data_IF_480906607770
#
_entry.id   IF_480906607770
#
_cell.length_a   1.000
_cell.length_b   1.000
_cell.length_c   1.000
_cell.angle_alpha   90.00
_cell.angle_beta   90.00
_cell.angle_gamma   90.00
#
_symmetry.space_group_name_H-M   'P 1'
#
loop_
_entity.id
_entity.type
_entity.pdbx_description
1 polymer ?
#
# COMPACT_ATOMS: atom_id res chain seq x y z
N UNK A 1 35.17 -17.88 62.27
CA UNK A 1 36.90 -17.11 62.34
C UNK A 1 37.08 -16.03 62.82
N UNK A 2 37.54 -15.71 63.45
CA UNK A 2 38.31 -14.38 64.79
C UNK A 2 38.18 -13.40 63.84
N UNK A 3 37.18 -12.17 64.15
CA UNK A 3 37.74 -10.68 63.95
C UNK A 3 37.37 -9.67 64.92
N UNK A 4 38.59 -9.99 66.64
CA UNK A 4 39.34 -8.75 66.88
C UNK A 4 38.37 -7.60 67.36
N UNK A 5 38.30 -7.15 68.56
CA UNK A 5 38.57 -6.40 69.29
C UNK A 5 39.33 -5.30 68.98
N UNK A 6 38.66 -4.28 68.35
CA UNK A 6 39.69 -3.01 68.26
C UNK A 6 39.26 -2.09 67.85
N UNK A 7 38.51 -1.21 69.33
CA UNK A 7 38.61 0.20 69.51
C UNK A 7 39.54 0.99 70.64
N UNK A 8 40.51 1.14 70.68
CA UNK A 8 41.05 2.36 71.41
C UNK A 8 40.74 3.32 70.45
N UNK A 9 40.35 4.68 71.33
CA UNK A 9 39.81 5.83 71.46
C UNK A 9 40.08 6.46 70.02
N UNK A 10 39.52 6.37 69.14
CA UNK A 10 40.29 7.90 68.18
C UNK A 10 38.67 8.50 68.09
N UNK A 11 39.14 9.81 68.69
CA UNK A 11 38.49 11.18 68.77
C UNK A 11 38.27 11.69 67.55
N UNK A 12 37.09 11.27 67.05
CA UNK A 12 36.23 11.24 66.11
C UNK A 12 35.50 12.55 66.02
N UNK A 13 35.89 12.86 65.20
CA UNK A 13 35.40 14.84 64.76
C UNK A 13 34.74 14.79 63.63
N UNK A 14 33.83 16.01 63.64
CA UNK A 14 33.26 16.07 62.43
C UNK A 14 33.66 16.76 61.65
N UNK A 15 33.44 15.44 60.16
CA UNK A 15 34.53 15.89 58.46
C UNK A 15 34.91 17.21 58.43
N UNK A 16 33.91 17.98 58.14
CA UNK A 16 33.87 19.25 58.28
C UNK A 16 34.01 20.12 58.95
N UNK A 17 33.68 20.38 60.13
CA UNK A 17 34.32 21.62 61.38
C UNK A 17 35.08 20.89 62.02
N UNK A 18 35.46 19.67 62.07
CA UNK A 18 36.50 19.76 62.79
C UNK A 18 35.96 19.48 64.73
N UNK A 19 34.78 19.85 64.86
CA UNK A 19 34.38 19.25 66.45
C UNK A 19 34.07 18.43 66.61
N UNK A 20 34.11 17.53 67.96
CA UNK A 20 33.99 16.66 68.50
C UNK A 20 32.58 16.07 69.10
N UNK A 21 31.28 17.00 68.81
CA UNK A 21 30.00 17.22 69.16
C UNK A 21 29.28 16.68 68.49
N UNK A 22 28.31 15.91 69.43
CA UNK A 22 27.07 15.54 68.48
C UNK A 22 27.12 15.04 67.05
N UNK A 23 27.86 13.77 66.74
CA UNK A 23 28.26 12.95 65.48
C UNK A 23 27.55 11.60 65.26
N UNK A 24 27.08 12.00 64.02
CA UNK A 24 26.78 10.57 63.02
C UNK A 24 27.38 10.32 62.24
N UNK A 25 27.46 8.52 61.92
CA UNK A 25 28.08 8.44 60.91
C UNK A 25 27.47 8.08 59.79
N UNK A 26 27.99 8.78 58.28
CA UNK A 26 27.58 8.33 57.26
C UNK A 26 27.92 6.39 57.01
N UNK A 27 26.51 5.86 56.60
CA UNK A 27 26.77 4.25 55.91
C UNK A 27 27.60 4.22 55.03
N UNK A 28 27.91 5.03 54.14
CA UNK A 28 28.64 4.57 52.92
C UNK A 28 30.22 5.24 52.63
N UNK A 29 30.73 6.22 52.93
CA UNK A 29 31.89 6.79 53.77
C UNK A 29 32.14 6.74 54.90
N UNK A 30 31.51 6.12 55.93
CA UNK A 30 32.07 6.30 57.45
C UNK A 30 32.31 7.29 58.39
N UNK A 31 32.43 8.92 57.33
CA UNK A 31 32.74 9.58 57.82
C UNK A 31 31.63 10.46 58.98
N UNK A 32 32.17 10.64 59.99
CA UNK A 32 31.00 11.56 61.02
C UNK A 32 31.36 12.71 60.69
N UNK A 33 29.78 13.21 61.20
CA UNK A 33 29.43 14.53 60.83
C UNK A 33 28.25 15.30 61.66
N UNK A 34 28.29 16.67 62.23
CA UNK A 34 27.98 17.08 63.32
C UNK A 34 26.36 18.01 62.83
N UNK A 35 25.88 17.15 64.15
CA UNK A 35 23.87 18.26 63.89
C UNK A 35 23.87 19.16 62.92
N UNK A 36 24.80 20.19 62.67
CA UNK A 36 24.85 21.53 62.20
C UNK A 36 25.41 21.24 60.80
N UNK A 37 26.17 20.27 60.44
CA UNK A 37 26.65 19.83 58.91
C UNK A 37 26.04 18.96 58.37
N UNK A 38 25.54 17.93 58.95
CA UNK A 38 24.60 16.93 58.32
C UNK A 38 23.60 17.32 57.70
N UNK A 39 23.00 18.78 57.36
CA UNK A 39 21.81 18.71 56.69
C UNK A 39 20.52 18.61 57.17
N UNK A 40 20.68 18.38 58.61
CA UNK A 40 19.23 17.67 58.85
C UNK A 40 19.11 18.92 60.37
N UNK A 41 17.67 18.71 60.49
CA UNK A 41 17.06 19.50 61.77
C UNK A 41 17.63 18.48 63.16
N UNK A 42 17.44 19.27 64.41
CA UNK A 42 17.42 18.64 65.42
C UNK A 42 16.60 17.59 65.54
N UNK A 43 15.68 17.21 65.27
CA UNK A 43 14.73 16.00 65.61
C UNK A 43 15.09 15.31 64.63
N UNK A 44 15.49 14.87 63.46
CA UNK A 44 15.49 14.00 62.64
C UNK A 44 17.40 13.40 62.96
N UNK A 45 18.46 14.14 62.97
CA UNK A 45 19.44 13.85 63.67
C UNK A 45 19.19 13.45 64.89
N UNK A 46 18.55 13.45 66.00
CA UNK A 46 18.37 12.48 66.78
C UNK A 46 17.42 11.42 67.08
N UNK A 47 16.72 11.45 66.08
CA UNK A 47 15.95 10.24 65.35
C UNK A 47 17.25 9.52 64.76
N UNK A 48 18.04 9.66 63.90
CA UNK A 48 19.30 9.06 63.50
C UNK A 48 20.15 8.60 64.51
N UNK A 49 20.50 9.44 65.41
CA UNK A 49 21.24 8.85 66.68
C UNK A 49 20.39 7.39 67.26
N UNK A 50 19.25 7.64 67.38
CA UNK A 50 18.61 6.52 68.15
C UNK A 50 18.04 5.64 67.36
N UNK A 51 17.68 5.50 66.02
CA UNK A 51 17.19 4.41 65.31
C UNK A 51 18.67 3.54 65.41
N UNK A 52 19.09 2.55 66.57
CA UNK A 52 19.61 1.23 66.22
C UNK A 52 19.58 0.83 64.88
N UNK A 53 20.57 1.47 63.61
CA UNK A 53 20.57 0.59 62.51
C UNK A 53 19.25 0.24 61.61
N UNK A 54 18.23 1.05 61.84
CA UNK A 54 17.12 0.63 60.76
C UNK A 54 16.90 1.80 59.79
N UNK A 55 17.33 3.00 60.33
CA UNK A 55 18.00 4.32 59.44
C UNK A 55 18.74 4.11 58.92
N UNK A 56 19.11 4.82 57.51
CA UNK A 56 20.66 5.09 56.72
C UNK A 56 20.66 6.00 56.63
N UNK A 57 21.96 6.97 57.23
CA UNK A 57 22.48 8.18 56.91
C UNK A 57 23.55 8.31 55.51
N UNK A 58 23.18 9.42 55.31
CA UNK A 58 24.09 9.63 53.83
C UNK A 58 23.96 10.92 54.07
N UNK A 59 25.63 11.51 54.06
CA UNK A 59 26.11 12.29 53.97
C UNK A 59 26.17 13.39 52.58
N UNK A 60 26.04 14.59 52.49
CA UNK A 60 26.37 14.98 50.78
C UNK A 60 27.67 14.81 50.33
N UNK A 61 28.49 14.93 50.83
CA UNK A 61 29.86 14.54 50.27
C UNK A 61 30.37 13.17 49.46
N UNK A 62 28.71 12.41 49.61
CA UNK A 62 29.26 11.04 49.54
C UNK A 62 28.65 11.41 48.16
N UNK A 63 28.86 9.92 47.29
CA UNK A 63 28.67 10.10 45.90
C UNK A 63 27.08 9.68 45.33
N UNK A 64 26.59 9.37 46.33
CA UNK A 64 25.00 8.78 45.92
C UNK A 64 24.17 9.86 46.93
N UNK A 65 24.01 10.95 46.57
CA UNK A 65 22.82 11.41 46.55
C UNK A 65 21.17 11.28 46.02
N UNK A 66 20.31 11.38 46.54
CA UNK A 66 19.01 11.06 46.35
C UNK A 66 18.87 11.94 44.98
N UNK A 67 18.71 11.40 44.00
CA UNK A 67 18.34 11.85 42.35
C UNK A 67 18.74 11.06 41.66
N UNK A 68 17.74 9.83 41.65
CA UNK A 68 17.48 8.43 41.10
C UNK A 68 17.80 8.18 39.76
N UNK A 69 18.30 7.34 39.58
CA UNK A 69 18.16 6.37 37.88
C UNK A 69 16.81 6.70 37.21
N UNK A 70 15.82 7.83 37.89
CA UNK A 70 14.72 7.82 36.99
C UNK A 70 15.15 9.25 36.07
N UNK A 71 16.25 10.55 36.91
CA UNK A 71 16.05 10.86 35.77
C UNK A 71 16.38 11.17 34.30
N UNK A 72 16.81 9.96 34.09
CA UNK A 72 17.51 9.52 32.57
C UNK A 72 16.25 8.54 32.05
N UNK A 73 15.21 7.65 33.05
CA UNK A 73 13.98 7.19 32.43
C UNK A 73 12.90 8.90 32.42
N UNK A 74 13.29 9.75 32.91
CA UNK A 74 12.13 10.57 32.91
C UNK A 74 12.54 11.58 31.73
N UNK A 75 13.50 12.00 31.55
CA UNK A 75 14.31 12.60 30.22
C UNK A 75 13.76 11.65 29.26
N UNK A 76 13.89 10.25 29.08
CA UNK A 76 13.79 9.46 28.16
C UNK A 76 11.86 9.51 27.75
N UNK A 77 11.09 10.12 28.94
CA UNK A 77 9.42 9.78 28.82
C UNK A 77 9.29 11.19 28.22
N UNK A 78 10.22 12.45 28.35
CA UNK A 78 10.07 13.34 28.28
C UNK A 78 10.17 13.73 26.60
N UNK A 79 10.79 12.69 26.05
CA UNK A 79 10.98 12.80 24.75
C UNK A 79 10.18 11.57 23.47
N UNK A 80 9.79 11.31 24.35
CA UNK A 80 8.00 9.95 24.33
C UNK A 80 7.19 11.03 24.05
N UNK A 81 6.85 11.77 24.62
CA UNK A 81 5.88 12.40 25.38
C UNK A 81 5.89 13.70 24.19
N UNK A 82 6.68 14.33 24.10
CA UNK A 82 7.14 14.98 22.79
C UNK A 82 7.14 14.77 21.49
N UNK A 83 7.97 13.20 21.25
CA UNK A 83 7.72 13.07 19.91
C UNK A 83 6.30 12.14 19.75
N UNK A 84 5.70 11.85 20.66
CA UNK A 84 3.87 11.75 20.48
C UNK A 84 3.28 12.97 19.90
N UNK A 85 3.69 14.10 20.60
CA UNK A 85 2.56 15.08 20.55
C UNK A 85 3.11 15.71 19.47
N UNK A 86 4.16 15.80 18.62
CA UNK A 86 4.82 15.69 17.14
C UNK A 86 3.84 14.85 16.57
N UNK A 87 3.54 13.93 16.27
CA UNK A 87 3.22 12.93 16.30
C UNK A 87 1.23 12.95 15.70
N UNK A 88 1.14 13.11 16.60
CA UNK A 88 -0.41 13.12 16.76
C UNK A 88 -0.61 14.96 16.29
N UNK A 89 0.55 15.99 16.32
CA UNK A 89 -0.02 17.30 15.45
C UNK A 89 0.60 16.67 14.10
N UNK A 90 0.92 16.04 13.45
CA UNK A 90 1.88 15.33 12.34
C UNK A 90 -0.28 14.73 11.74
N UNK A 91 -0.53 13.76 12.37
CA UNK A 91 -1.54 13.37 12.36
C UNK A 91 -2.56 14.02 12.13
N UNK A 92 -2.46 15.06 13.22
CA UNK A 92 -3.94 16.28 13.20
C UNK A 92 -3.66 17.16 11.81
N UNK A 93 -2.40 17.26 11.27
CA UNK A 93 -2.67 18.14 9.78
C UNK A 93 -2.54 17.47 8.70
N UNK A 94 -2.32 15.84 9.00
CA UNK A 94 -2.84 14.77 7.53
C UNK A 94 -4.41 14.68 7.59
N UNK A 95 -4.92 14.52 8.83
CA UNK A 95 -6.34 14.79 8.61
C UNK A 95 -7.23 16.06 8.49
N UNK A 96 -6.63 17.13 8.86
CA UNK A 96 -7.50 18.37 8.05
C UNK A 96 -6.99 18.56 6.68
N UNK A 97 -5.81 17.82 6.29
CA UNK A 97 -5.58 17.94 5.04
C UNK A 97 -6.58 17.18 3.97
N UNK A 98 -6.97 15.74 4.82
CA UNK A 98 -7.94 15.23 4.15
C UNK A 98 -9.19 15.38 3.93
N UNK A 99 -9.18 15.78 5.41
CA UNK A 99 -11.12 16.86 5.55
C UNK A 99 -10.72 17.96 4.84
N UNK A 100 -10.15 18.75 4.51
CA UNK A 100 -10.07 19.91 3.87
C UNK A 100 -10.37 19.71 1.90
N UNK A 101 -9.28 18.09 1.55
CA UNK A 101 -9.45 17.63 0.35
C UNK A 101 -11.04 16.79 0.29
N UNK A 102 -11.52 16.64 1.21
CA UNK A 102 -13.37 15.95 1.00
C UNK A 102 -13.96 17.38 0.86
N UNK A 103 -14.19 18.24 1.76
CA UNK A 103 -15.06 19.58 2.16
C UNK A 103 -14.83 20.08 0.82
N UNK A 104 -13.57 20.39 -0.07
CA UNK A 104 -13.43 20.75 -1.30
C UNK A 104 -14.25 19.83 -2.39
N UNK A 105 -14.31 18.84 -2.02
CA UNK A 105 -14.78 17.61 -3.12
C UNK A 105 -16.44 17.21 -3.04
N UNK A 106 -16.92 17.95 -2.00
CA UNK A 106 -18.00 17.73 -1.89
C UNK A 106 -19.46 18.98 -1.79
N UNK A 107 -18.41 20.34 -3.14
CA UNK A 107 -19.36 21.36 -3.32
C UNK A 107 -19.43 21.18 -4.88
N UNK A 108 -19.08 19.83 -5.56
CA UNK A 108 -20.18 19.50 -6.95
C UNK A 108 -20.13 18.74 -7.16
N UNK A 109 -19.77 17.45 -6.53
CA UNK A 109 -20.66 16.57 -6.88
C UNK A 109 -21.16 15.79 -5.41
N UNK A 110 -22.86 15.02 -6.04
CA UNK A 110 -23.46 14.25 -4.62
C UNK A 110 -22.96 12.94 -4.13
N UNK A 111 -22.85 12.51 -2.71
CA UNK A 111 -22.19 11.72 -2.29
C UNK A 111 -22.76 10.20 -3.42
N UNK A 112 -23.67 10.00 -3.91
CA UNK A 112 -24.31 9.21 -4.60
C UNK A 112 -23.73 8.66 -6.03
N UNK A 113 -22.94 10.17 -6.70
CA UNK A 113 -22.42 9.63 -7.81
C UNK A 113 -20.78 9.32 -7.54
N UNK A 114 -19.84 9.37 -6.37
CA UNK A 114 -18.65 8.58 -6.28
C UNK A 114 -19.06 6.79 -5.78
N UNK A 115 -19.95 6.66 -5.52
CA UNK A 115 -20.19 5.30 -4.88
C UNK A 115 -20.85 4.33 -6.71
N UNK A 116 -21.28 5.50 -7.32
CA UNK A 116 -22.15 4.58 -9.02
C UNK A 116 -20.88 4.68 -9.37
N UNK A 117 -20.10 5.36 -9.20
CA UNK A 117 -18.92 5.21 -10.41
C UNK A 117 -17.70 4.15 -9.87
N UNK A 118 -17.75 3.84 -8.40
CA UNK A 118 -16.67 2.72 -8.10
C UNK A 118 -17.18 1.04 -8.75
N UNK A 119 -18.81 0.91 -8.41
CA UNK A 119 -19.76 -0.08 -8.52
C UNK A 119 -19.44 -0.31 -9.81
N UNK A 120 -19.55 0.72 -10.76
CA UNK A 120 -19.35 0.97 -12.62
C UNK A 120 -17.84 0.33 -12.52
N UNK A 121 -16.72 0.61 -12.19
CA UNK A 121 -15.49 0.76 -12.46
C UNK A 121 -15.34 -1.40 -12.08
N UNK A 122 -15.98 -1.46 -10.85
CA UNK A 122 -15.89 -3.11 -10.31
C UNK A 122 -16.44 -3.62 -11.42
N UNK A 123 -17.22 -3.55 -11.80
CA UNK A 123 -18.47 -4.59 -13.18
C UNK A 123 -17.43 -4.04 -14.38
N UNK A 124 -16.78 -2.98 -14.77
CA UNK A 124 -16.12 -3.27 -15.97
C UNK A 124 -14.94 -4.13 -15.41
N UNK A 125 -14.14 -4.30 -14.40
CA UNK A 125 -13.14 -5.09 -14.25
C UNK A 125 -13.52 -6.39 -14.24
N UNK A 126 -14.59 -7.00 -13.68
CA UNK A 126 -15.30 -8.69 -13.55
C UNK A 126 -15.47 -8.96 -15.39
N UNK A 127 -16.27 -8.17 -15.88
CA UNK A 127 -16.64 -8.01 -17.43
C UNK A 127 -15.81 -8.26 -18.31
N UNK A 128 -14.40 -7.49 -18.23
CA UNK A 128 -13.01 -7.78 -18.78
C UNK A 128 -12.43 -9.24 -18.44
N UNK A 129 -12.86 -9.27 -17.38
CA UNK A 129 -11.41 -10.83 -17.03
C UNK A 129 -12.71 -12.06 -17.34
N UNK A 130 -13.70 -11.70 -17.51
CA UNK A 130 -14.45 -12.62 -18.42
C UNK A 130 -14.51 -12.89 -20.17
N UNK A 131 -14.44 -11.53 -20.43
CA UNK A 131 -14.24 -11.60 -22.02
C UNK A 131 -12.80 -11.80 -22.36
N UNK A 132 -11.59 -11.60 -21.67
CA UNK A 132 -10.48 -12.18 -22.05
C UNK A 132 -10.29 -13.30 -22.67
N UNK A 133 -11.19 -14.25 -22.12
CA UNK A 133 -11.03 -15.92 -22.85
C UNK A 133 -11.97 -15.80 -24.15
N UNK A 134 -12.42 -14.78 -24.90
CA UNK A 134 -13.25 -14.59 -25.58
C UNK A 134 -12.53 -13.82 -27.18
N UNK A 135 -13.16 -14.57 -28.37
CA UNK A 135 -12.33 -14.40 -29.34
C UNK A 135 -13.48 -13.68 -30.46
N UNK A 136 -13.28 -12.53 -30.80
CA UNK A 136 -14.70 -12.54 -32.08
C UNK A 136 -14.14 -12.84 -33.84
N UNK A 137 -14.61 -13.19 -34.52
CA UNK A 137 -13.82 -13.70 -35.86
C UNK A 137 -14.86 -13.19 -36.73
N UNK A 138 -14.60 -12.28 -37.72
CA UNK A 138 -15.49 -11.67 -38.92
C UNK A 138 -15.35 -12.31 -40.44
N UNK A 139 -16.46 -12.29 -40.48
CA UNK A 139 -16.37 -12.89 -42.24
C UNK A 139 -16.52 -14.22 -42.22
N UNK A 140 -17.08 -14.61 -41.79
CA UNK A 140 -16.94 -16.25 -41.49
C UNK A 140 -18.68 -16.14 -42.30
N UNK A 141 -18.79 -16.98 -43.28
CA UNK A 141 -20.07 -17.23 -43.77
C UNK A 141 -20.80 -18.60 -42.58
N UNK A 142 -22.22 -17.85 -42.74
CA UNK A 142 -23.19 -18.80 -41.57
C UNK A 142 -23.74 -19.88 -42.53
N UNK A 143 -24.29 -20.50 -41.94
CA UNK A 143 -25.31 -22.07 -42.22
C UNK A 143 -26.52 -21.16 -42.85
N UNK A 144 -27.35 -21.03 -44.28
CA UNK A 144 -28.26 -21.22 -44.25
C UNK A 144 -29.35 -21.87 -43.66
N UNK A 145 -29.39 -22.97 -43.42
CA UNK A 145 -30.03 -23.96 -43.09
C UNK A 145 -31.07 -23.13 -41.44
N UNK A 146 -32.13 -23.37 -41.34
CA UNK A 146 -32.56 -23.07 -40.10
C UNK A 146 -32.72 -24.20 -38.51
N UNK A 147 -32.33 -25.11 -39.12
CA UNK A 147 -32.30 -25.90 -38.28
C UNK A 147 -31.03 -26.12 -37.30
N UNK A 148 -31.27 -26.03 -36.25
CA UNK A 148 -29.96 -25.54 -35.10
C UNK A 148 -28.90 -26.13 -35.22
N UNK A 149 -29.08 -27.59 -35.10
CA UNK A 149 -27.73 -28.91 -35.03
C UNK A 149 -27.00 -28.54 -36.00
N UNK A 150 -27.78 -28.46 -37.79
CA UNK A 150 -26.59 -28.33 -38.55
C UNK A 150 -25.66 -26.92 -38.81
N UNK A 151 -26.46 -25.93 -37.97
CA UNK A 151 -25.94 -24.73 -37.82
C UNK A 151 -24.60 -24.61 -36.93
N UNK A 152 -24.94 -25.39 -35.82
CA UNK A 152 -23.91 -25.85 -34.67
C UNK A 152 -22.81 -26.83 -35.55
N UNK A 153 -22.89 -27.54 -36.49
CA UNK A 153 -21.82 -28.30 -36.80
C UNK A 153 -21.37 -27.39 -37.98
N UNK A 154 -22.19 -27.04 -38.73
CA UNK A 154 -21.59 -25.61 -39.86
C UNK A 154 -20.17 -24.86 -39.19
N UNK A 155 -20.34 -24.38 -37.79
CA UNK A 155 -20.10 -23.23 -37.07
C UNK A 155 -18.75 -23.56 -36.59
N UNK A 156 -18.81 -25.32 -35.74
CA UNK A 156 -17.77 -26.16 -35.61
C UNK A 156 -16.66 -26.56 -36.77
N UNK A 157 -17.21 -26.95 -37.89
CA UNK A 157 -16.41 -27.03 -38.86
C UNK A 157 -16.08 -26.36 -39.42
N UNK A 158 -16.11 -24.51 -39.67
CA UNK A 158 -15.78 -23.57 -40.11
C UNK A 158 -14.55 -23.42 -39.00
N UNK A 159 -14.81 -23.17 -38.07
CA UNK A 159 -13.62 -22.78 -36.76
C UNK A 159 -12.61 -23.93 -36.99
N UNK A 160 -13.11 -25.63 -36.94
CA UNK A 160 -11.84 -26.46 -37.14
C UNK A 160 -10.83 -26.04 -38.25
N UNK A 161 -11.29 -25.45 -39.20
CA UNK A 161 -10.69 -25.56 -40.68
C UNK A 161 -10.11 -24.05 -40.30
N UNK A 162 -10.32 -23.14 -40.04
CA UNK A 162 -9.27 -22.36 -39.48
C UNK A 162 -8.47 -22.49 -38.45
N UNK A 163 -9.16 -23.30 -37.48
CA UNK A 163 -7.85 -23.31 -36.39
C UNK A 163 -6.65 -24.38 -36.97
N UNK A 164 -7.05 -25.40 -38.17
CA UNK A 164 -6.34 -26.23 -39.25
C UNK A 164 -5.05 -25.06 -39.82
N UNK A 165 -5.64 -23.95 -40.27
CA UNK A 165 -4.82 -22.81 -41.15
C UNK A 165 -3.71 -22.03 -40.09
N UNK A 166 -4.13 -21.39 -38.36
CA UNK A 166 -3.42 -21.29 -37.82
C UNK A 166 -2.76 -22.08 -37.07
N UNK A 167 -2.28 -23.51 -37.33
CA UNK A 167 -2.01 -24.58 -36.29
C UNK A 167 -2.09 -24.31 -34.99
N UNK A 168 -3.36 -24.28 -34.32
CA UNK A 168 -3.44 -24.20 -33.28
C UNK A 168 -4.50 -25.13 -33.01
N UNK A 169 -4.13 -25.55 -31.60
CA UNK A 169 -5.45 -26.70 -31.40
C UNK A 169 -5.73 -26.23 -29.92
N UNK A 170 -7.12 -25.77 -30.08
CA UNK A 170 -7.80 -25.23 -28.90
C UNK A 170 -9.38 -26.33 -28.35
N UNK A 171 -9.17 -26.73 -27.42
CA UNK A 171 -10.05 -27.79 -26.88
C UNK A 171 -11.09 -26.74 -25.91
N UNK A 172 -12.10 -27.24 -25.88
CA UNK A 172 -13.58 -27.64 -25.02
C UNK A 172 -14.03 -25.97 -25.70
N UNK A 173 -13.88 -25.23 -26.53
CA UNK A 173 -14.71 -23.94 -27.24
C UNK A 173 -15.98 -24.08 -27.13
N UNK A 174 -16.51 -23.14 -26.84
CA UNK A 174 -18.10 -22.82 -26.94
C UNK A 174 -18.07 -21.38 -28.19
N UNK A 175 -18.97 -21.89 -29.19
CA UNK A 175 -19.07 -20.85 -30.10
C UNK A 175 -20.65 -20.11 -30.19
N UNK A 176 -20.57 -18.98 -30.32
CA UNK A 176 -21.41 -18.36 -30.28
C UNK A 176 -21.92 -17.55 -31.66
N UNK A 177 -22.86 -17.18 -32.17
CA UNK A 177 -23.00 -16.00 -33.21
C UNK A 177 -23.35 -14.89 -32.73
N UNK A 178 -23.47 -13.56 -33.30
CA UNK A 178 -23.35 -12.44 -32.42
C UNK A 178 -24.85 -11.33 -33.05
N UNK A 179 -25.52 -10.86 -32.92
CA UNK A 179 -26.74 -10.36 -33.49
C UNK A 179 -27.74 -11.41 -33.48
N UNK A 180 -28.74 -10.13 -34.50
CA UNK A 180 -29.68 -10.66 -35.22
C UNK A 180 -29.69 -11.13 -36.54
N UNK A 181 -30.04 -12.57 -37.23
CA UNK A 181 -29.50 -12.93 -38.24
C UNK A 181 -30.35 -12.32 -39.48
N UNK A 182 -29.96 -11.90 -40.33
CA UNK A 182 -30.11 -10.65 -41.36
C UNK A 182 -29.52 -11.64 -42.68
N UNK A 183 -30.28 -11.64 -43.95
CA UNK A 183 -30.41 -12.66 -44.72
C UNK A 183 -29.44 -11.55 -45.78
N UNK A 184 -28.06 -12.57 -46.48
CA UNK A 184 -26.39 -11.97 -47.33
C UNK A 184 -25.98 -10.90 -46.17
N UNK A 185 -26.08 -11.08 -44.60
CA UNK A 185 -24.76 -10.74 -43.85
C UNK A 185 -24.48 -11.57 -42.92
N UNK A 186 -22.84 -11.60 -42.82
CA UNK A 186 -22.27 -12.78 -41.80
C UNK A 186 -22.25 -12.12 -40.67
N UNK A 187 -22.73 -12.92 -39.47
CA UNK A 187 -22.34 -12.56 -38.49
C UNK A 187 -21.61 -12.81 -37.57
N UNK A 188 -20.84 -11.77 -36.92
CA UNK A 188 -19.71 -12.07 -35.91
C UNK A 188 -19.77 -13.60 -35.15
N UNK A 189 -18.56 -14.36 -35.06
CA UNK A 189 -18.53 -15.67 -34.06
C UNK A 189 -17.78 -15.11 -33.15
N UNK A 190 -18.60 -15.26 -31.93
CA UNK A 190 -17.99 -15.40 -30.57
C UNK A 190 -17.20 -16.61 -30.15
N UNK A 191 -16.13 -16.71 -29.92
CA UNK A 191 -15.56 -18.23 -29.45
C UNK A 191 -14.53 -17.95 -28.19
N UNK A 192 -15.06 -18.76 -27.25
CA UNK A 192 -15.08 -18.56 -25.84
C UNK A 192 -14.16 -19.64 -25.54
N UNK A 193 -12.65 -19.72 -25.34
CA UNK A 193 -11.88 -20.33 -25.15
C UNK A 193 -11.60 -21.03 -23.64
N UNK A 194 -11.11 -21.95 -23.19
CA UNK A 194 -11.04 -22.22 -21.86
C UNK A 194 -10.59 -21.26 -20.78
N UNK A 195 -8.92 -20.83 -21.57
CA UNK A 195 -8.34 -19.45 -20.63
C UNK A 195 -7.89 -18.27 -21.44
N UNK A 196 -7.32 -17.47 -21.06
CA UNK A 196 -7.24 -16.39 -21.60
C UNK A 196 -5.68 -16.39 -22.35
N UNK A 197 -4.80 -17.39 -22.28
CA UNK A 197 -3.60 -17.38 -22.71
C UNK A 197 -4.07 -18.37 -24.43
N UNK A 198 -4.79 -19.34 -24.63
CA UNK A 198 -5.39 -19.87 -25.92
C UNK A 198 -5.87 -18.32 -26.58
N UNK A 199 -6.99 -17.55 -26.35
CA UNK A 199 -7.05 -16.69 -26.64
C UNK A 199 -6.27 -15.81 -27.22
N UNK A 200 -4.97 -15.64 -26.57
CA UNK A 200 -3.79 -14.33 -26.62
C UNK A 200 -3.41 -15.03 -27.88
N UNK A 201 -3.08 -16.31 -27.75
CA UNK A 201 -2.32 -17.01 -28.99
C UNK A 201 -2.85 -17.21 -29.90
N UNK A 202 -4.91 -17.46 -30.26
CA UNK A 202 -5.13 -17.46 -31.31
C UNK A 202 -5.21 -15.66 -32.11
N UNK A 203 -5.29 -14.75 -31.08
CA UNK A 203 -4.89 -13.20 -31.70
C UNK A 203 -3.80 -13.24 -32.49
N UNK A 204 -2.36 -13.38 -31.80
CA UNK A 204 -1.27 -13.58 -32.19
C UNK A 204 -0.71 -14.29 -33.48
N UNK A 205 -1.31 -15.52 -33.56
CA UNK A 205 -1.17 -16.54 -35.13
C UNK A 205 -2.02 -15.74 -36.16
N UNK A 206 -3.29 -15.37 -35.72
CA UNK A 206 -4.30 -14.82 -36.36
C UNK A 206 -3.68 -13.30 -37.18
N UNK A 207 -2.65 -12.79 -36.87
CA UNK A 207 -1.89 -11.58 -37.63
C UNK A 207 -1.61 -11.99 -38.83
N UNK A 208 -0.80 -12.97 -39.45
CA UNK A 208 -0.45 -13.72 -40.48
C UNK A 208 -1.99 -13.63 -41.39
N UNK A 209 -3.01 -14.17 -41.09
CA UNK A 209 -4.50 -14.20 -41.98
C UNK A 209 -4.83 -13.02 -42.37
N UNK A 210 -4.88 -13.28 -44.08
CA UNK A 210 -5.34 -11.94 -44.61
C UNK A 210 -7.10 -11.93 -44.89
N UNK A 211 -7.91 -13.05 -44.74
CA UNK A 211 -8.88 -13.48 -45.26
C UNK A 211 -10.35 -13.30 -44.51
N UNK A 212 -9.34 -13.88 -42.83
CA UNK A 212 -10.69 -13.99 -41.37
C UNK A 212 -10.09 -12.81 -41.06
N UNK A 213 -10.75 -11.66 -40.00
CA UNK A 213 -10.03 -10.80 -38.90
C UNK A 213 -10.86 -11.39 -37.57
N UNK A 214 -9.62 -11.45 -36.80
CA UNK A 214 -9.78 -11.91 -35.60
C UNK A 214 -9.33 -10.44 -34.35
N UNK A 215 -10.73 -10.05 -33.71
CA UNK A 215 -10.27 -9.21 -32.78
C UNK A 215 -10.72 -9.75 -31.29
N UNK A 216 -10.27 -9.00 -30.14
CA UNK A 216 -10.77 -9.11 -28.73
C UNK A 216 -11.86 -8.92 -28.75
N UNK A 217 -12.49 -9.60 -27.59
CA UNK A 217 -14.02 -9.18 -27.20
C UNK A 217 -14.17 -8.06 -26.31
N UNK A 218 -14.51 -7.41 -26.69
CA UNK A 218 -13.93 -5.51 -25.74
C UNK A 218 -15.40 -5.10 -25.07
N UNK A 219 -15.37 -4.61 -23.42
CA UNK A 219 -16.49 -4.26 -22.92
C UNK A 219 -17.22 -3.20 -23.67
N UNK A 220 -18.47 -2.84 -23.27
CA UNK A 220 -19.09 -1.62 -24.01
C UNK A 220 -18.05 -0.17 -24.08
N UNK A 221 -17.54 -0.22 -22.54
CA UNK A 221 -16.75 0.78 -22.77
C UNK A 221 -15.22 1.09 -23.06
N UNK A 222 -14.95 0.11 -23.50
CA UNK A 222 -13.70 -0.47 -24.18
C UNK A 222 -13.91 -0.08 -25.77
N UNK A 223 -14.73 -0.38 -26.01
CA UNK A 223 -15.66 -0.15 -27.51
C UNK A 223 -15.99 1.27 -28.31
N UNK A 224 -16.67 2.14 -27.33
CA UNK A 224 -16.69 3.21 -26.73
C UNK A 224 -15.62 4.10 -27.27
N UNK A 225 -14.56 4.28 -25.95
CA UNK A 225 -12.78 4.66 -26.07
C UNK A 225 -12.66 4.50 -27.49
N UNK A 226 -12.09 2.94 -28.08
CA UNK A 226 -12.00 2.06 -29.10
C UNK A 226 -12.39 3.28 -30.56
N UNK A 227 -13.60 3.10 -30.33
CA UNK A 227 -13.98 4.17 -31.24
C UNK A 227 -14.06 5.67 -31.31
N UNK A 228 -13.97 6.29 -30.45
CA UNK A 228 -13.31 8.02 -30.14
C UNK A 228 -12.13 7.85 -30.53
N UNK A 229 -11.22 7.13 -30.35
CA UNK A 229 -9.63 7.15 -30.29
C UNK A 229 -9.74 7.30 -32.09
N UNK A 230 -10.26 6.03 -32.69
CA UNK A 230 -10.62 6.04 -34.21
C UNK A 230 -11.46 7.62 -34.92
N UNK A 231 -12.07 8.03 -34.48
CA UNK A 231 -12.66 9.20 -34.67
C UNK A 231 -11.81 10.15 -34.70
N UNK A 232 -10.58 10.07 -33.99
CA UNK A 232 -9.65 11.50 -33.65
C UNK A 232 -8.25 11.35 -34.19
N UNK A 233 -8.25 9.78 -34.59
CA UNK A 233 -7.15 9.58 -35.68
C UNK A 233 -7.21 9.68 -36.81
N UNK A 234 -8.78 9.95 -36.84
CA UNK A 234 -9.31 9.84 -38.50
C UNK A 234 -9.19 11.28 -39.39
N UNK A 235 -10.13 12.50 -37.64
CA UNK A 235 -9.54 13.27 -38.39
C UNK A 235 -8.36 14.14 -38.30
N UNK A 236 -7.12 13.57 -37.32
CA UNK A 236 -6.21 14.19 -38.05
C UNK A 236 -5.32 13.57 -38.78
N UNK A 237 -5.76 12.64 -39.64
CA UNK A 237 -5.41 12.37 -40.98
C UNK A 237 -6.06 13.18 -41.95
N UNK A 238 -7.19 13.46 -41.72
CA UNK A 238 -8.04 14.72 -42.65
C UNK A 238 -7.34 15.65 -42.60
N UNK A 239 -6.83 16.36 -41.19
CA UNK A 239 -6.37 17.61 -41.32
C UNK A 239 -4.59 17.47 -41.82
N UNK A 240 -3.94 15.87 -42.66
CA UNK A 240 -3.01 15.92 -42.77
C UNK A 240 -1.82 15.69 -42.12
N UNK A 241 -2.20 15.56 -40.63
CA UNK A 241 -1.05 15.01 -39.53
C UNK A 241 -0.47 13.81 -40.09
N UNK A 242 0.68 13.51 -40.20
CA UNK A 242 1.42 12.35 -39.98
C UNK A 242 2.07 11.98 -38.80
N UNK A 243 1.92 10.64 -39.21
CA UNK A 243 2.68 9.77 -37.64
C UNK A 243 1.96 9.47 -36.66
N UNK A 244 0.45 9.49 -36.65
CA UNK A 244 -0.21 9.41 -35.67
C UNK A 244 -0.66 7.65 -36.05
N UNK A 245 -0.84 7.39 -35.03
CA UNK A 245 -1.29 5.78 -34.86
C UNK A 245 -1.86 5.62 -32.75
N UNK A 246 -3.01 4.54 -33.11
CA UNK A 246 -3.80 3.88 -31.90
C UNK A 246 -2.14 2.76 -30.90
N UNK A 247 -1.67 3.51 -29.89
CA UNK A 247 -1.01 2.16 -29.17
C UNK A 247 -0.97 2.37 -27.77
N UNK A 248 -1.03 0.63 -27.19
CA UNK A 248 -1.33 0.59 -25.83
C UNK A 248 -0.08 0.83 -25.49
N UNK A 249 -0.37 1.95 -24.14
CA UNK A 249 0.77 2.17 -23.18
C UNK A 249 0.20 1.81 -21.63
N UNK A 250 1.01 1.31 -21.37
CA UNK A 250 0.67 0.69 -19.41
C UNK A 250 -0.86 -0.17 -20.23
N UNK A 251 -1.11 -0.48 -20.50
CA UNK A 251 -2.36 -1.68 -21.01
C UNK A 251 -3.63 -0.88 -21.65
N UNK A 252 -3.46 0.78 -21.64
CA UNK A 252 -4.35 1.53 -22.23
C UNK A 252 -4.09 2.27 -23.76
N UNK A 253 -5.19 2.15 -24.58
CA UNK A 253 -5.17 2.93 -25.59
C UNK A 253 -5.32 4.52 -25.73
N UNK A 254 -4.22 4.91 -26.37
CA UNK A 254 -3.69 6.05 -26.22
C UNK A 254 -3.16 6.32 -28.21
N UNK A 255 -3.58 7.40 -28.43
CA UNK A 255 -3.01 8.16 -29.64
C UNK A 255 -1.79 8.45 -29.54
N UNK A 256 -0.74 7.96 -30.14
CA UNK A 256 0.42 8.09 -30.43
C UNK A 256 1.12 8.92 -31.90
N UNK A 257 1.95 9.65 -31.52
CA UNK A 257 2.54 9.79 -32.69
C UNK A 257 4.82 8.97 -32.81
N UNK A 258 4.63 8.76 -33.84
CA UNK A 258 5.95 8.45 -34.02
C UNK A 258 6.66 9.65 -34.87
N UNK A 259 7.53 9.70 -33.41
CA UNK A 259 8.75 10.64 -34.20
C UNK A 259 9.56 9.76 -35.15
N UNK A 260 9.70 10.16 -36.10
CA UNK A 260 10.78 10.07 -36.87
C UNK A 260 12.27 10.22 -36.28
N UNK A 261 12.82 9.34 -35.49
CA UNK A 261 14.17 9.79 -35.27
C UNK A 261 15.06 9.94 -36.29
N UNK A 262 15.55 10.78 -37.34
CA UNK A 262 16.38 11.34 -38.25
C UNK A 262 17.49 10.79 -38.19
N UNK A 263 18.30 9.65 -38.45
CA UNK A 263 19.42 8.54 -38.24
C UNK A 263 20.41 9.67 -39.07
N UNK A 264 21.36 10.44 -38.01
CA UNK A 264 22.20 11.27 -38.31
C UNK A 264 23.23 9.86 -38.48
#
# INVERSE_FOLDING_TARGET
MTRLDNSFGQNKKCVQCKKAVDLITCDYCENSVCNICSDLNTTEFNMMKKAKKKLKYQCKDCPGTPGSNNSDKFDQLLVVITTLQQQMNAMQSKLNSIENQQLNADNETRPHDKQQDMDSVLEELEERKKRKRNVIIYDIDESPSDDLNERIEHDNEKLNQIMGELNTNVQNVKIRRLGKRIPGKKRPMQVITQNDHEAINMLKKARSMKKTNFKNDLTPMQRDKMRDLGNQLKLKQENGETGWGIKYVKGQPKLWKTTVVDSN
#
